data_IF_753292696725
#
_entry.id   IF_753292696725
#
_cell.length_a   1.000
_cell.length_b   1.000
_cell.length_c   1.000
_cell.angle_alpha   90.00
_cell.angle_beta   90.00
_cell.angle_gamma   90.00
#
_symmetry.space_group_name_H-M   'P 1'
#
loop_
_entity.id
_entity.type
_entity.pdbx_description
1 polymer ?
#
# COMPACT_ATOMS: atom_id res chain seq x y z
N UNK A 1 -22.02 16.71 -40.58
CA UNK A 1 -21.72 15.23 -40.05
C UNK A 1 -20.28 14.66 -40.18
N UNK A 2 -19.86 14.71 -41.91
CA UNK A 2 -18.76 14.38 -41.79
C UNK A 2 -16.93 15.51 -41.06
N UNK A 3 -17.46 16.55 -40.79
CA UNK A 3 -16.55 17.07 -39.42
C UNK A 3 -16.36 16.09 -38.31
N UNK A 4 -17.56 15.55 -37.89
CA UNK A 4 -18.05 15.31 -36.51
C UNK A 4 -16.99 13.47 -36.68
N UNK A 5 -17.16 13.22 -37.55
CA UNK A 5 -16.26 11.76 -38.22
C UNK A 5 -15.25 11.47 -37.86
N UNK A 6 -14.41 12.97 -38.68
CA UNK A 6 -12.88 13.24 -38.46
C UNK A 6 -12.51 13.32 -37.15
N UNK A 7 -12.94 13.96 -36.23
CA UNK A 7 -12.63 14.15 -34.64
C UNK A 7 -12.47 12.90 -34.22
N UNK A 8 -13.67 12.24 -34.50
CA UNK A 8 -13.50 10.64 -33.42
C UNK A 8 -12.45 9.63 -34.91
N UNK A 9 -11.88 10.09 -35.53
CA UNK A 9 -11.25 8.83 -36.01
C UNK A 9 -9.55 9.43 -35.61
N UNK A 10 -9.62 10.81 -35.57
CA UNK A 10 -7.97 11.50 -35.00
C UNK A 10 -8.14 11.18 -33.38
N UNK A 11 -9.39 10.81 -32.59
CA UNK A 11 -9.17 10.50 -31.53
C UNK A 11 -8.77 9.06 -30.80
N UNK A 12 -8.72 7.71 -32.06
CA UNK A 12 -8.53 6.81 -31.75
C UNK A 12 -7.20 6.62 -32.25
N UNK A 13 -6.55 7.09 -32.95
CA UNK A 13 -5.13 6.91 -33.93
C UNK A 13 -3.96 7.28 -32.69
N UNK A 14 -4.72 8.10 -31.41
CA UNK A 14 -3.57 8.35 -30.47
C UNK A 14 -3.49 7.83 -29.71
N UNK A 15 -4.39 6.47 -29.47
CA UNK A 15 -4.78 5.26 -28.54
C UNK A 15 -3.73 3.86 -29.04
N UNK A 16 -2.85 4.00 -30.30
CA UNK A 16 -2.63 2.87 -31.22
C UNK A 16 -1.08 3.02 -31.04
N UNK A 17 -0.09 3.67 -30.75
CA UNK A 17 0.79 3.47 -30.26
C UNK A 17 1.51 2.37 -29.37
N UNK A 18 2.17 1.72 -29.54
CA UNK A 18 2.68 0.40 -28.96
C UNK A 18 3.99 0.76 -28.20
N UNK A 19 4.17 1.70 -27.33
CA UNK A 19 5.47 1.95 -26.70
C UNK A 19 6.43 0.37 -26.32
N UNK A 20 6.62 -0.81 -27.68
CA UNK A 20 7.25 -1.66 -27.54
C UNK A 20 8.44 -1.16 -27.46
N UNK A 21 9.35 -0.26 -26.79
CA UNK A 21 10.67 0.46 -26.42
C UNK A 21 11.58 -0.54 -25.51
N UNK A 22 11.66 -1.94 -26.45
CA UNK A 22 12.92 -2.88 -26.28
C UNK A 22 13.85 -2.47 -26.83
N UNK A 23 14.81 -1.82 -26.00
CA UNK A 23 16.55 -1.87 -26.00
C UNK A 23 16.98 -2.77 -25.81
N UNK A 24 17.44 -3.85 -26.21
CA UNK A 24 18.48 -4.55 -25.99
C UNK A 24 19.84 -4.17 -26.06
N UNK A 25 20.91 -4.57 -25.53
CA UNK A 25 22.14 -4.05 -25.11
C UNK A 25 23.15 -3.83 -25.78
N UNK A 26 23.53 -2.49 -25.52
CA UNK A 26 25.12 -2.48 -26.59
C UNK A 26 25.87 -2.66 -25.37
N UNK A 27 27.02 -3.24 -24.80
CA UNK A 27 28.40 -2.79 -24.19
C UNK A 27 28.49 -1.80 -24.50
N UNK A 28 29.19 -0.50 -23.36
CA UNK A 28 30.09 -0.22 -22.88
C UNK A 28 30.34 0.19 -22.02
N UNK A 29 31.67 -0.75 -21.53
CA UNK A 29 32.64 -0.53 -20.28
C UNK A 29 33.07 1.25 -20.14
N UNK A 30 32.33 1.73 -18.78
CA UNK A 30 33.41 2.82 -18.27
C UNK A 30 32.62 2.64 -17.08
N UNK A 31 33.85 2.17 -16.18
CA UNK A 31 34.03 2.48 -14.79
C UNK A 31 34.62 3.54 -14.79
N UNK A 32 33.89 4.74 -13.97
CA UNK A 32 34.16 5.84 -13.27
C UNK A 32 32.98 5.72 -11.59
N UNK A 33 33.90 5.64 -10.96
CA UNK A 33 33.41 6.35 -9.25
C UNK A 33 32.70 8.00 -9.82
N UNK A 34 31.68 7.39 -9.44
CA UNK A 34 30.85 8.77 -9.01
C UNK A 34 29.80 8.20 -7.59
N UNK A 35 29.85 8.88 -6.92
CA UNK A 35 28.98 8.24 -5.12
C UNK A 35 27.91 8.72 -5.86
N UNK A 36 27.23 7.64 -5.57
CA UNK A 36 25.64 7.58 -5.61
C UNK A 36 25.23 8.70 -5.15
N UNK A 37 24.47 10.07 -5.21
CA UNK A 37 23.51 10.93 -5.12
C UNK A 37 23.11 10.70 -3.60
N UNK A 38 23.09 10.44 -2.43
CA UNK A 38 23.28 10.19 -1.08
C UNK A 38 21.49 11.05 -1.10
N UNK A 39 20.53 10.23 -1.16
CA UNK A 39 19.12 10.72 -0.76
C UNK A 39 19.75 11.65 -0.20
N UNK A 40 18.92 13.04 0.20
CA UNK A 40 18.97 14.04 1.92
C UNK A 40 18.52 12.98 2.91
N UNK A 41 19.73 12.41 3.88
CA UNK A 41 19.39 11.92 4.81
C UNK A 41 18.72 13.11 5.37
N UNK A 42 17.30 13.78 5.32
CA UNK A 42 16.64 14.66 6.14
C UNK A 42 16.70 13.65 7.58
N UNK A 43 16.79 15.02 8.18
CA UNK A 43 16.74 14.69 10.11
C UNK A 43 15.44 13.88 10.17
N UNK A 44 16.08 12.24 10.24
CA UNK A 44 14.94 11.41 11.23
C UNK A 44 14.04 12.34 11.94
N UNK A 45 13.01 13.63 11.68
CA UNK A 45 11.80 13.56 12.62
C UNK A 45 11.52 11.99 13.27
N UNK A 46 11.40 11.82 14.30
CA UNK A 46 10.73 10.49 15.30
C UNK A 46 9.37 10.97 14.71
N UNK A 47 8.92 10.56 13.70
CA UNK A 47 7.18 10.51 13.51
C UNK A 47 6.60 9.28 14.44
N UNK A 48 6.37 9.97 15.43
CA UNK A 48 5.32 9.06 16.27
C UNK A 48 4.94 8.52 15.51
N UNK A 49 5.19 7.11 15.37
CA UNK A 49 4.46 6.03 14.24
C UNK A 49 3.28 5.51 15.25
N UNK A 50 2.20 5.62 15.00
CA UNK A 50 0.96 4.90 15.97
C UNK A 50 -0.09 3.34 15.58
N UNK A 51 0.50 2.55 16.44
CA UNK A 51 0.55 1.11 16.60
C UNK A 51 -1.06 1.05 16.70
N UNK A 52 -1.20 0.03 15.65
CA UNK A 52 -3.20 -0.32 15.70
C UNK A 52 -3.00 -1.82 16.29
N UNK A 53 -3.83 -2.36 16.79
CA UNK A 53 -3.93 -3.62 17.06
C UNK A 53 -5.39 -4.37 16.62
N UNK A 54 -5.70 -5.22 16.25
CA UNK A 54 -7.25 -5.69 15.98
C UNK A 54 -6.98 -7.08 14.87
N UNK A 55 -8.16 -7.45 14.42
CA UNK A 55 -8.69 -8.53 13.89
C UNK A 55 -8.97 -8.16 12.14
N UNK A 56 -8.24 -9.39 11.55
CA UNK A 56 -9.63 -9.36 10.03
C UNK A 56 -10.28 -10.34 9.76
N UNK A 57 -11.12 -10.00 8.75
CA UNK A 57 -11.58 -11.22 8.20
C UNK A 57 -12.13 -11.09 6.51
N UNK A 58 -12.81 -12.27 6.24
CA UNK A 58 -13.22 -11.95 4.61
C UNK A 58 -14.53 -11.35 4.65
N UNK A 59 -14.96 -11.09 3.59
CA UNK A 59 -16.32 -10.50 3.21
C UNK A 59 -17.36 -11.35 3.27
N UNK A 60 -18.06 -11.21 3.93
CA UNK A 60 -19.41 -12.20 3.77
C UNK A 60 -19.00 -13.11 4.93
N UNK A 61 -18.32 -13.70 5.86
CA UNK A 61 -17.87 -14.12 7.04
C UNK A 61 -17.78 -13.52 8.11
N UNK A 62 -18.79 -13.68 9.12
CA UNK A 62 -19.20 -12.74 10.44
C UNK A 62 -18.50 -13.23 11.54
N UNK A 63 -17.26 -14.43 11.16
CA UNK A 63 -15.76 -14.51 12.07
C UNK A 63 -15.35 -13.94 11.33
N UNK A 64 -13.58 -13.26 12.49
CA UNK A 64 -12.62 -13.01 12.48
C UNK A 64 -11.69 -14.63 11.37
N UNK A 65 -11.13 -14.07 10.24
CA UNK A 65 -10.22 -14.95 9.98
C UNK A 65 -8.71 -15.09 10.69
N UNK A 66 -8.54 -13.45 11.42
CA UNK A 66 -6.94 -13.55 12.38
C UNK A 66 -6.98 -12.20 13.09
N UNK A 67 -5.81 -12.35 13.35
CA UNK A 67 -5.25 -11.10 13.86
C UNK A 67 -4.21 -9.67 13.09
N UNK A 68 -4.09 -8.66 13.53
CA UNK A 68 -2.96 -8.06 13.19
C UNK A 68 -2.34 -6.91 14.04
N UNK A 69 -1.42 -6.30 13.41
CA UNK A 69 -0.35 -5.58 14.31
C UNK A 69 0.08 -4.47 13.04
N UNK A 70 -0.61 -3.56 13.27
CA UNK A 70 0.61 -2.55 12.37
C UNK A 70 0.71 -1.05 12.65
N UNK A 71 1.46 -0.94 12.43
CA UNK A 71 2.35 1.06 12.88
C UNK A 71 2.17 1.95 11.34
N UNK A 72 1.45 2.97 11.28
CA UNK A 72 0.92 4.08 10.75
C UNK A 72 1.96 4.83 10.92
N UNK A 73 2.69 5.66 9.95
CA UNK A 73 3.83 6.56 10.05
C UNK A 73 3.57 7.39 8.98
N UNK A 74 3.05 8.60 9.47
CA UNK A 74 2.87 10.07 8.43
C UNK A 74 4.27 10.60 7.21
N UNK A 75 4.09 9.77 6.49
CA UNK A 75 5.21 10.51 5.35
C UNK A 75 5.74 11.57 5.08
N UNK A 76 4.33 11.88 4.52
CA UNK A 76 4.23 13.85 3.81
C UNK A 76 2.90 13.72 3.88
N UNK A 77 2.32 15.12 4.71
CA UNK A 77 1.10 15.40 4.31
C UNK A 77 -0.46 14.68 4.81
N UNK A 78 -1.30 13.86 3.92
CA UNK A 78 -1.85 12.90 3.50
C UNK A 78 -1.45 11.44 3.58
N UNK A 79 -0.15 11.50 3.49
CA UNK A 79 0.33 10.05 3.08
C UNK A 79 0.70 9.50 4.44
N UNK A 80 0.43 8.02 4.38
CA UNK A 80 0.87 7.15 5.46
C UNK A 80 1.48 6.85 4.88
N UNK A 81 2.31 5.73 5.69
CA UNK A 81 3.16 4.32 5.47
C UNK A 81 2.63 3.50 6.09
N UNK A 82 2.47 2.47 5.91
CA UNK A 82 1.28 1.05 6.82
C UNK A 82 2.36 -0.08 6.57
N UNK A 83 3.06 -0.65 7.75
CA UNK A 83 3.48 -1.64 7.83
C UNK A 83 3.02 -2.46 9.24
N UNK A 84 2.88 -4.05 8.81
CA UNK A 84 1.71 -4.57 9.74
C UNK A 84 2.53 -6.48 9.33
N UNK A 85 2.14 -6.98 10.77
CA UNK A 85 2.03 -8.21 10.67
C UNK A 85 0.39 -8.77 10.68
N UNK A 86 0.58 -9.98 10.11
CA UNK A 86 -0.87 -10.33 10.05
C UNK A 86 -0.62 -11.70 10.67
N UNK A 87 -1.53 -12.64 11.17
CA UNK A 87 -2.27 -14.15 11.27
C UNK A 87 -2.95 -14.64 10.78
N UNK A 88 -3.17 -15.79 10.89
CA UNK A 88 -4.26 -16.33 10.81
C UNK A 88 -5.19 -16.81 12.59
N UNK A 89 -6.44 -16.84 12.79
CA UNK A 89 -7.00 -17.22 14.11
C UNK A 89 -6.07 -18.99 14.77
N UNK A 90 -6.57 -19.60 13.61
CA UNK A 90 -5.57 -20.86 14.03
C UNK A 90 -4.22 -20.78 14.04
N UNK A 91 -3.29 -19.52 13.95
CA UNK A 91 -2.19 -19.02 13.54
C UNK A 91 -0.80 -20.51 12.77
N UNK A 92 -1.82 -20.84 11.85
CA UNK A 92 -1.03 -21.61 10.70
C UNK A 92 -0.53 -20.59 9.64
N UNK A 93 -0.45 -19.57 9.41
CA UNK A 93 -0.16 -18.60 8.42
C UNK A 93 0.48 -17.52 9.42
N UNK A 94 1.36 -16.67 8.90
CA UNK A 94 1.97 -15.34 9.63
C UNK A 94 2.23 -14.93 7.77
N UNK A 95 2.08 -13.19 8.08
CA UNK A 95 2.50 -12.74 7.17
C UNK A 95 2.88 -11.33 7.39
N UNK A 96 3.50 -10.52 6.45
CA UNK A 96 4.00 -9.09 6.76
C UNK A 96 3.04 -8.37 5.78
N UNK A 97 2.50 -7.23 6.48
CA UNK A 97 1.79 -6.21 5.26
C UNK A 97 2.48 -5.01 4.95
N UNK A 98 3.06 -4.75 3.84
CA UNK A 98 3.25 -3.33 3.54
C UNK A 98 2.86 -2.64 2.30
N UNK A 99 2.60 -0.79 2.34
CA UNK A 99 1.45 -0.23 1.86
C UNK A 99 1.95 1.00 2.39
N UNK A 100 1.06 1.94 1.57
CA UNK A 100 0.78 2.87 1.56
C UNK A 100 -0.86 3.72 1.50
N UNK A 101 -0.92 4.46 2.91
CA UNK A 101 -2.61 5.20 2.16
C UNK A 101 -2.42 6.87 1.86
N UNK A 102 -3.19 7.31 0.92
CA UNK A 102 -3.46 8.66 0.61
C UNK A 102 -4.78 8.80 0.77
N UNK A 103 -4.85 10.04 1.34
CA UNK A 103 -6.33 10.45 0.75
C UNK A 103 -7.73 9.21 1.60
N UNK A 104 -7.38 8.12 2.19
CA UNK A 104 -7.93 7.18 2.63
C UNK A 104 -8.03 5.62 1.74
N UNK A 105 -7.04 5.98 0.14
CA UNK A 105 -6.96 4.71 -0.39
C UNK A 105 -5.50 4.18 0.17
N UNK A 106 -5.88 2.72 0.32
CA UNK A 106 -4.77 1.75 1.04
C UNK A 106 -4.05 1.29 -0.58
N UNK A 107 -3.01 1.06 -0.39
CA UNK A 107 -2.72 0.41 -1.51
C UNK A 107 -1.53 -0.37 -1.04
N UNK A 108 -0.82 -1.76 -1.51
CA UNK A 108 0.09 -2.31 -0.99
C UNK A 108 0.20 -4.23 -0.75
N UNK A 109 0.94 -4.42 -0.21
CA UNK A 109 0.85 -6.05 -0.31
C UNK A 109 0.52 -7.18 0.77
N UNK A 110 0.55 -8.25 1.16
CA UNK A 110 0.90 -8.63 1.91
C UNK A 110 1.78 -10.08 1.67
N UNK A 111 2.90 -10.13 1.98
CA UNK A 111 3.86 -10.84 1.88
C UNK A 111 3.37 -12.46 2.97
N UNK A 112 3.32 -13.62 2.24
CA UNK A 112 4.04 -14.78 3.31
C UNK A 112 5.30 -15.02 2.89
N UNK A 113 5.56 -16.04 3.29
CA UNK A 113 6.85 -16.88 3.19
C UNK A 113 7.23 -17.59 1.66
N UNK A 114 6.06 -17.68 0.97
CA UNK A 114 5.73 -18.29 -0.41
C UNK A 114 5.31 -17.63 -1.32
N UNK A 115 4.80 -16.34 -1.27
CA UNK A 115 3.18 -15.47 -2.33
C UNK A 115 3.54 -14.17 -1.37
N UNK A 116 3.62 -12.96 -2.76
CA UNK A 116 3.56 -12.10 -2.09
C UNK A 116 2.30 -11.56 -3.07
N UNK A 117 0.43 -10.66 -2.15
CA UNK A 117 -0.57 -10.56 -2.75
C UNK A 117 -0.52 -9.31 -2.79
N UNK A 118 -1.10 -8.66 -3.95
CA UNK A 118 -1.39 -6.80 -3.95
C UNK A 118 -2.35 -6.85 -3.14
N UNK A 119 -3.13 -6.68 -2.57
CA UNK A 119 -4.25 -5.57 -2.00
C UNK A 119 -4.26 -3.76 -1.74
N UNK A 120 -5.58 -3.62 -2.12
CA UNK A 120 -5.78 -2.69 -1.95
C UNK A 120 -6.70 -2.05 -1.50
N UNK A 121 -7.39 -1.26 -0.72
CA UNK A 121 -8.69 -1.05 -0.08
C UNK A 121 -8.75 0.81 0.67
N UNK A 122 -9.82 0.99 1.26
CA UNK A 122 -10.15 2.08 1.67
C UNK A 122 -9.71 1.80 3.39
N UNK A 123 -8.91 2.85 3.66
CA UNK A 123 -8.52 3.06 5.16
C UNK A 123 -9.49 4.05 5.89
N UNK A 124 -10.40 3.85 6.76
CA UNK A 124 -10.77 5.23 7.30
C UNK A 124 -10.22 4.92 8.68
N UNK A 125 -9.76 6.76 9.24
CA UNK A 125 -9.44 6.83 10.82
C UNK A 125 -10.07 7.24 11.73
N UNK A 126 -11.21 6.75 12.67
CA UNK A 126 -12.13 7.57 13.46
C UNK A 126 -11.28 7.77 14.54
N UNK A 127 -10.82 9.56 14.84
CA UNK A 127 -10.28 9.86 15.87
C UNK A 127 -10.56 9.75 16.82
N UNK A 128 -12.12 9.70 17.17
CA UNK A 128 -13.03 9.97 18.51
C UNK A 128 -12.87 8.87 18.99
N UNK A 129 -13.06 7.49 18.54
CA UNK A 129 -12.98 6.22 19.04
C UNK A 129 -12.00 5.54 18.63
N UNK A 130 -10.84 6.46 18.48
CA UNK A 130 -9.50 5.81 18.08
C UNK A 130 -9.64 4.68 17.33
N UNK A 131 -10.02 4.34 16.29
CA UNK A 131 -10.61 3.36 15.67
C UNK A 131 -9.67 3.15 14.05
N UNK A 132 -9.22 2.09 13.66
CA UNK A 132 -8.51 2.09 12.18
C UNK A 132 -10.08 1.36 11.54
N UNK A 133 -10.48 0.96 10.39
CA UNK A 133 -11.12 0.79 9.69
C UNK A 133 -10.89 0.44 8.50
N UNK A 134 -11.00 -1.09 7.71
CA UNK A 134 -10.19 -0.89 6.70
C UNK A 134 -11.59 -2.10 5.76
N UNK A 135 -11.38 -1.73 4.45
CA UNK A 135 -12.07 -2.66 3.88
C UNK A 135 -10.84 -2.74 2.84
N UNK A 136 -11.00 -4.38 2.46
CA UNK A 136 -9.60 -4.29 1.57
C UNK A 136 -10.33 -5.69 0.63
N UNK A 137 -9.26 -5.60 -0.75
CA UNK A 137 -9.91 -6.32 -1.21
C UNK A 137 -8.26 -6.92 -2.35
N UNK A 138 -7.87 -8.25 -2.22
CA UNK A 138 -6.94 -8.41 -3.60
C UNK A 138 -7.68 -9.25 -5.07
N UNK A 139 -6.95 -9.88 -5.94
CA UNK A 139 -7.54 -10.07 -6.97
C UNK A 139 -8.36 -11.67 -7.04
N UNK A 140 -8.36 -12.09 -5.77
CA UNK A 140 -9.30 -13.37 -5.70
C UNK A 140 -10.39 -12.95 -4.70
N UNK A 141 -10.33 -12.21 -3.39
CA UNK A 141 -10.97 -12.22 -2.41
C UNK A 141 -10.90 -10.80 -2.11
N UNK A 142 -12.22 -10.32 -0.68
CA UNK A 142 -12.09 -9.27 -0.81
C UNK A 142 -12.53 -9.56 1.59
N UNK A 143 -12.40 -8.41 2.07
CA UNK A 143 -12.28 -8.45 3.66
C UNK A 143 -12.58 -6.97 4.02
N UNK A 144 -12.51 -7.51 5.28
CA UNK A 144 -12.37 -6.24 6.29
C UNK A 144 -11.08 -5.99 7.61
N UNK A 145 -11.12 -4.90 7.78
CA UNK A 145 -10.14 -5.10 9.25
C UNK A 145 -10.90 -4.36 9.80
N UNK A 146 -10.53 -4.06 11.14
CA UNK A 146 -10.80 -3.12 12.23
C UNK A 146 -9.76 -3.35 13.45
N UNK A 147 -9.04 -2.47 14.14
CA UNK A 147 -8.42 -2.13 14.60
C UNK A 147 -8.33 -0.81 15.62
N UNK A 148 -7.51 -0.79 17.02
CA UNK A 148 -7.81 0.03 18.10
C UNK A 148 -6.58 0.67 17.91
N UNK A 149 -6.46 2.01 18.00
CA UNK A 149 -5.15 2.49 17.80
C UNK A 149 -4.22 3.15 19.32
N UNK A 150 -3.68 2.37 19.51
CA UNK A 150 -2.80 2.28 20.61
C UNK A 150 -1.61 3.42 20.69
N UNK A 151 -2.49 4.87 21.43
CA UNK A 151 -1.50 5.84 21.61
C UNK A 151 -0.41 4.97 22.98
N UNK A 152 1.16 4.69 22.87
CA UNK A 152 1.83 5.23 23.37
C UNK A 152 2.02 6.37 23.99
N UNK A 153 1.93 7.21 25.05
CA UNK A 153 2.75 8.11 25.32
C UNK A 153 3.92 7.99 25.62
N UNK A 154 4.60 8.95 25.11
CA UNK A 154 6.14 8.78 25.40
C UNK A 154 6.49 9.03 26.66
N UNK A 155 7.10 8.56 27.39
CA UNK A 155 7.71 8.70 28.97
C UNK A 155 8.14 10.44 29.22
N UNK A 156 7.44 11.05 29.40
CA UNK A 156 7.54 12.27 30.03
C UNK A 156 9.17 12.50 30.68
#
# INVERSE_FOLDING_TARGET
MRRMILAILMGLLILSIPIASSALPSEKEKSRSDPLLRLPKEPERRGHGVKVIGKWGYRGENRSAGYFVMVLKRARKRLILVKGLLNTTDGSAKAKFFGIAKRCFLNGVVRYDNKTVPVVGLLKLDRDNKMVMVKWMSPRVSGWAVGRISVRSAPS
#
